data_IF_867860209978
#
_entry.id   IF_867860209978
#
_cell.length_a   1.000
_cell.length_b   1.000
_cell.length_c   1.000
_cell.angle_alpha   90.00
_cell.angle_beta   90.00
_cell.angle_gamma   90.00
#
_symmetry.space_group_name_H-M   'P 1'
#
loop_
_entity.id
_entity.type
_entity.pdbx_description
1 polymer ?
#
# COMPACT_ATOMS: atom_id res chain seq x y z
N UNK A 1 -10.93 27.05 -19.43
CA UNK A 1 -10.30 25.86 -19.63
C UNK A 1 -9.01 25.74 -18.54
N UNK A 2 -8.81 24.56 -18.05
CA UNK A 2 -7.59 24.42 -17.25
C UNK A 2 -7.55 22.44 -17.76
N UNK A 3 -6.23 22.68 -18.00
CA UNK A 3 -5.88 21.65 -18.99
C UNK A 3 -4.98 20.47 -18.58
N UNK A 4 -5.72 19.34 -18.58
CA UNK A 4 -5.22 18.14 -18.01
C UNK A 4 -3.71 17.67 -18.74
N UNK A 5 -2.68 18.32 -18.11
CA UNK A 5 -1.34 18.45 -18.36
C UNK A 5 0.00 17.87 -16.87
N UNK A 6 -1.09 17.78 -16.18
CA UNK A 6 -0.35 17.36 -14.53
C UNK A 6 0.38 15.87 -14.30
N UNK A 7 -0.11 15.10 -14.93
CA UNK A 7 0.60 13.81 -14.33
C UNK A 7 1.73 13.29 -15.25
N UNK A 8 2.30 13.82 -16.00
CA UNK A 8 3.63 12.98 -16.83
C UNK A 8 4.17 14.33 -17.07
N UNK A 9 4.93 15.20 -15.88
CA UNK A 9 5.71 15.55 -16.22
C UNK A 9 6.68 16.33 -14.33
N UNK A 10 6.73 15.60 -13.61
CA UNK A 10 7.20 15.62 -12.31
C UNK A 10 8.11 14.77 -11.43
N UNK A 11 9.66 14.55 -12.40
CA UNK A 11 10.06 14.19 -12.40
C UNK A 11 11.75 15.27 -12.29
N UNK A 12 11.51 16.56 -11.73
CA UNK A 12 12.95 17.65 -12.02
C UNK A 12 11.76 18.68 -11.56
N UNK A 13 12.44 19.14 -10.01
CA UNK A 13 12.24 20.58 -9.20
C UNK A 13 13.60 21.00 -8.23
N UNK A 14 14.46 21.25 -8.32
CA UNK A 14 15.39 21.70 -7.93
C UNK A 14 14.59 22.25 -6.75
N UNK A 15 15.16 22.87 -5.45
CA UNK A 15 15.04 23.19 -3.91
C UNK A 15 15.01 24.79 -3.81
N UNK A 16 13.95 24.73 -2.82
CA UNK A 16 13.73 26.67 -2.15
C UNK A 16 13.79 26.46 -0.87
N UNK A 17 14.62 27.24 -0.31
CA UNK A 17 15.49 27.77 0.80
C UNK A 17 14.19 27.64 2.02
N UNK A 18 14.95 27.46 3.41
CA UNK A 18 14.02 27.20 4.85
C UNK A 18 13.40 28.80 4.89
N UNK A 19 12.48 28.52 6.13
CA UNK A 19 12.97 28.63 7.59
C UNK A 19 12.12 28.35 8.55
N UNK A 20 12.33 28.85 9.70
CA UNK A 20 12.04 28.08 11.36
C UNK A 20 10.55 28.67 11.19
N UNK A 21 9.78 28.60 12.38
CA UNK A 21 9.88 28.21 13.91
C UNK A 21 8.43 28.45 14.70
N UNK A 22 7.61 27.68 15.48
CA UNK A 22 7.13 28.11 16.75
C UNK A 22 6.04 27.05 17.69
N UNK A 23 6.86 26.95 18.62
CA UNK A 23 6.47 25.76 19.52
C UNK A 23 5.05 26.58 20.35
N UNK A 24 4.17 25.48 21.06
CA UNK A 24 4.01 25.36 22.80
C UNK A 24 3.23 24.24 23.03
N UNK A 25 3.55 23.58 23.79
CA UNK A 25 3.12 22.63 24.74
C UNK A 25 1.64 22.94 25.64
N UNK A 26 0.87 22.47 25.82
CA UNK A 26 0.21 22.23 27.00
C UNK A 26 -0.12 20.71 27.34
N UNK A 27 0.00 20.14 28.35
CA UNK A 27 -0.25 19.12 28.76
C UNK A 27 -1.82 18.92 29.67
N UNK A 28 -2.37 17.99 30.19
CA UNK A 28 -2.48 17.45 30.92
C UNK A 28 -3.92 16.55 30.86
N UNK A 29 -3.02 15.05 31.74
CA UNK A 29 -3.34 14.17 32.22
C UNK A 29 -4.91 14.00 32.75
N UNK A 30 -5.97 13.02 32.51
CA UNK A 30 -6.75 12.75 34.29
C UNK A 30 -7.33 11.23 34.37
N UNK A 31 -6.68 10.38 34.58
CA UNK A 31 -7.40 8.73 34.96
C UNK A 31 -8.27 8.78 35.84
N UNK A 32 -9.25 8.36 35.94
CA UNK A 32 -9.90 7.18 36.66
C UNK A 32 -10.76 6.43 36.13
N UNK A 33 -10.17 5.02 37.18
CA UNK A 33 -11.09 3.61 37.06
C UNK A 33 -12.14 3.70 38.11
N UNK A 34 -13.06 2.74 37.72
CA UNK A 34 -14.27 2.54 38.70
C UNK A 34 -15.48 1.79 38.06
N UNK A 35 -15.14 0.41 38.72
CA UNK A 35 -15.63 -0.66 38.63
C UNK A 35 -17.39 -0.96 38.79
N UNK A 36 -17.48 -2.40 38.02
CA UNK A 36 -18.39 -2.79 37.99
C UNK A 36 -19.97 -2.90 38.28
N UNK A 37 -20.94 -3.47 37.70
CA UNK A 37 -22.11 -4.72 38.24
C UNK A 37 -22.58 -5.64 37.30
N UNK A 38 -22.93 -6.52 37.54
CA UNK A 38 -23.95 -7.79 36.82
C UNK A 38 -25.46 -7.50 37.15
N UNK A 39 -26.18 -8.10 36.23
CA UNK A 39 -27.59 -8.77 36.40
C UNK A 39 -27.60 -9.24 35.13
N UNK A 40 -28.48 -10.92 35.47
CA UNK A 40 -29.36 -11.50 34.23
C UNK A 40 -30.41 -11.64 34.28
N UNK A 41 -31.04 -11.60 33.49
CA UNK A 41 -32.46 -12.26 33.68
C UNK A 41 -32.76 -13.35 32.04
N UNK A 42 -32.59 -14.35 31.76
CA UNK A 42 -33.50 -15.17 31.37
C UNK A 42 -35.08 -15.41 30.91
N UNK A 43 -35.45 -15.66 29.88
CA UNK A 43 -36.86 -15.82 29.93
C UNK A 43 -37.16 -16.77 28.69
N UNK A 44 -37.20 -18.06 28.42
CA UNK A 44 -37.78 -19.09 28.14
C UNK A 44 -39.66 -18.88 27.63
N UNK A 45 -39.82 -19.30 26.36
CA UNK A 45 -41.02 -19.93 26.55
C UNK A 45 -41.31 -20.38 25.18
N UNK A 46 -41.91 -21.97 25.32
CA UNK A 46 -42.52 -23.12 24.15
C UNK A 46 -42.81 -22.65 23.36
N UNK A 47 -42.32 -23.65 22.09
CA UNK A 47 -43.15 -24.86 21.58
C UNK A 47 -44.71 -24.04 20.83
N UNK A 48 -44.84 -24.51 19.93
CA UNK A 48 -45.28 -25.76 19.05
C UNK A 48 -45.11 -25.22 17.66
N UNK A 49 -45.17 -26.09 16.14
CA UNK A 49 -45.88 -27.09 15.76
C UNK A 49 -45.13 -27.62 14.89
N UNK A 50 -45.22 -29.41 14.45
CA UNK A 50 -44.76 -30.20 12.91
C UNK A 50 -45.81 -29.65 11.48
N UNK A 51 -44.52 -29.63 10.62
CA UNK A 51 -45.56 -31.00 9.62
C UNK A 51 -44.15 -31.71 8.78
N UNK A 52 -44.89 -32.45 8.35
CA UNK A 52 -43.33 -33.91 7.94
C UNK A 52 -44.03 -34.08 6.63
N UNK A 53 -42.93 -33.65 5.45
CA UNK A 53 -43.04 -34.77 3.92
C UNK A 53 -42.25 -35.21 3.24
N UNK A 54 -42.22 -36.19 3.31
CA UNK A 54 -40.83 -37.30 2.14
C UNK A 54 -41.47 -37.25 1.25
N UNK A 55 -40.48 -37.10 0.26
CA UNK A 55 -40.64 -38.18 -0.78
C UNK A 55 -39.29 -38.13 -1.27
N UNK A 56 -38.59 -39.33 -1.83
CA UNK A 56 -37.25 -39.60 -2.67
C UNK A 56 -37.79 -39.92 -3.75
N UNK A 57 -36.95 -39.84 -4.83
CA UNK A 57 -37.36 -40.18 -6.40
C UNK A 57 -36.79 -39.30 -7.44
N UNK A 58 -35.52 -39.53 -7.67
CA UNK A 58 -34.99 -39.38 -9.54
C UNK A 58 -35.07 -38.59 -10.37
N UNK A 59 -34.25 -38.88 -11.53
CA UNK A 59 -33.92 -38.23 -12.74
C UNK A 59 -33.13 -36.68 -12.52
N UNK A 60 -32.17 -36.24 -12.74
CA UNK A 60 -31.25 -35.73 -13.74
C UNK A 60 -31.87 -34.12 -14.59
N UNK A 61 -31.42 -33.42 -14.25
CA UNK A 61 -30.71 -32.63 -15.24
C UNK A 61 -30.04 -31.64 -15.05
N UNK A 62 -28.64 -31.77 -15.71
CA UNK A 62 -28.07 -30.79 -16.00
C UNK A 62 -28.02 -29.02 -15.77
N UNK A 63 -27.87 -28.56 -15.05
CA UNK A 63 -27.42 -26.88 -15.35
C UNK A 63 -25.90 -26.50 -14.98
N UNK A 64 -24.87 -27.07 -15.95
CA UNK A 64 -24.03 -26.12 -16.24
C UNK A 64 -24.02 -24.37 -17.21
N UNK A 65 -24.74 -23.38 -16.43
CA UNK A 65 -24.61 -22.67 -16.96
C UNK A 65 -25.11 -21.10 -16.33
N UNK A 66 -23.87 -20.92 -14.96
CA UNK A 66 -24.27 -19.44 -14.14
C UNK A 66 -22.79 -19.01 -14.30
N UNK A 67 -22.07 -19.43 -15.04
CA UNK A 67 -20.93 -18.74 -14.62
C UNK A 67 -20.11 -17.18 -15.50
N UNK A 68 -20.99 -16.95 -16.86
CA UNK A 68 -21.25 -15.90 -17.60
C UNK A 68 -21.85 -14.89 -17.13
N UNK A 69 -22.81 -15.36 -16.02
CA UNK A 69 -24.19 -14.42 -15.59
C UNK A 69 -23.96 -13.43 -14.36
N UNK A 70 -23.27 -13.84 -13.45
CA UNK A 70 -23.16 -13.08 -12.14
C UNK A 70 -22.30 -12.12 -12.18
N UNK A 71 -20.85 -12.47 -12.68
CA UNK A 71 -19.82 -11.60 -13.55
C UNK A 71 -20.56 -10.37 -14.60
N UNK A 72 -21.10 -10.84 -15.60
CA UNK A 72 -21.67 -9.49 -16.65
C UNK A 72 -22.83 -8.81 -15.91
N UNK A 73 -23.38 -9.64 -14.95
CA UNK A 73 -24.67 -9.09 -14.77
C UNK A 73 -24.11 -7.84 -13.44
N UNK A 74 -23.30 -8.26 -12.55
CA UNK A 74 -22.81 -6.96 -11.83
C UNK A 74 -21.39 -5.77 -12.43
N UNK A 75 -20.82 -6.42 -13.87
CA UNK A 75 -20.73 -5.35 -14.63
C UNK A 75 -22.17 -4.23 -15.72
N UNK A 76 -22.97 -5.24 -15.44
CA UNK A 76 -24.13 -4.69 -16.17
C UNK A 76 -24.69 -3.81 -15.00
N UNK A 77 -24.80 -4.24 -13.82
CA UNK A 77 -24.90 -3.80 -12.51
C UNK A 77 -24.31 -1.87 -12.01
N UNK A 78 -22.78 -2.12 -12.28
CA UNK A 78 -22.22 -0.45 -12.11
C UNK A 78 -22.25 0.24 -13.44
N UNK A 79 -22.30 -0.32 -14.71
CA UNK A 79 -22.73 0.67 -15.98
C UNK A 79 -24.32 1.19 -15.57
N UNK A 80 -25.10 0.49 -15.38
CA UNK A 80 -26.61 0.86 -14.84
C UNK A 80 -26.53 1.70 -13.81
N UNK A 81 -25.64 1.73 -12.84
CA UNK A 81 -25.59 2.76 -12.00
C UNK A 81 -25.26 4.25 -12.10
N UNK A 82 -24.07 4.07 -12.97
CA UNK A 82 -23.35 5.15 -13.74
C UNK A 82 -24.87 5.89 -14.62
N UNK A 83 -25.34 5.22 -15.61
CA UNK A 83 -26.72 5.40 -16.13
C UNK A 83 -27.14 6.36 -15.52
N UNK A 84 -27.86 5.59 -14.47
CA UNK A 84 -28.80 6.07 -13.54
C UNK A 84 -28.36 7.09 -12.85
N UNK A 85 -27.27 7.49 -12.25
CA UNK A 85 -26.69 8.30 -11.46
C UNK A 85 -26.28 9.87 -12.34
N UNK A 86 -26.52 9.72 -14.02
CA UNK A 86 -26.36 10.72 -14.47
C UNK A 86 -27.55 11.26 -14.81
N UNK A 87 -28.42 10.23 -15.16
CA UNK A 87 -29.81 11.02 -15.30
C UNK A 87 -30.59 11.51 -14.14
N UNK A 88 -30.35 12.83 -14.13
CA UNK A 88 -31.25 14.08 -13.20
C UNK A 88 -32.37 13.73 -12.27
N UNK A 89 -32.93 12.55 -12.68
CA UNK A 89 -34.77 12.35 -12.05
C UNK A 89 -34.72 11.94 -11.08
N UNK A 90 -35.33 12.20 -10.29
CA UNK A 90 -35.52 12.01 -8.57
C UNK A 90 -36.25 10.39 -8.39
N UNK A 91 -36.54 9.91 -9.27
CA UNK A 91 -37.32 7.94 -9.67
C UNK A 91 -35.51 7.60 -9.72
N UNK A 92 -34.91 7.72 -10.01
CA UNK A 92 -33.35 7.16 -10.45
C UNK A 92 -32.64 7.38 -9.28
N UNK A 93 -32.84 8.04 -7.84
CA UNK A 93 -32.65 7.94 -6.73
C UNK A 93 -32.52 6.63 -6.02
N UNK A 94 -34.02 6.65 -6.21
CA UNK A 94 -34.08 4.94 -5.82
C UNK A 94 -33.70 4.00 -6.61
N UNK A 95 -33.75 3.47 -7.53
CA UNK A 95 -32.75 3.09 -8.87
C UNK A 95 -31.39 2.75 -8.20
N UNK A 96 -30.96 4.05 -8.32
CA UNK A 96 -29.62 4.15 -7.87
C UNK A 96 -29.63 3.02 -6.64
N UNK A 97 -30.19 3.67 -5.29
CA UNK A 97 -29.65 3.04 -4.19
C UNK A 97 -30.12 1.12 -4.24
N UNK A 98 -30.95 0.80 -5.21
CA UNK A 98 -31.40 -0.81 -5.02
C UNK A 98 -29.89 -1.14 -5.65
N UNK A 99 -30.11 -0.62 -6.96
CA UNK A 99 -28.41 -1.48 -7.52
C UNK A 99 -27.06 -1.07 -6.45
N UNK A 100 -26.66 0.06 -5.76
CA UNK A 100 -26.07 -0.01 -5.02
C UNK A 100 -25.71 -1.02 -3.77
N UNK A 101 -27.20 -1.05 -3.39
CA UNK A 101 -27.45 -2.51 -2.06
C UNK A 101 -27.10 -3.55 -2.80
N UNK A 102 -27.64 -4.22 -4.32
CA UNK A 102 -27.13 -5.49 -5.06
C UNK A 102 -25.89 -5.49 -5.03
N UNK A 103 -25.31 -4.61 -5.48
CA UNK A 103 -23.66 -4.76 -6.09
C UNK A 103 -23.15 -5.03 -4.61
N UNK A 104 -23.04 -4.02 -3.59
CA UNK A 104 -22.87 -4.52 -2.02
C UNK A 104 -22.96 -6.11 -1.62
N UNK A 105 -23.79 -6.27 -1.85
CA UNK A 105 -24.78 -7.58 -1.01
C UNK A 105 -23.29 -8.56 -2.26
N UNK A 106 -24.02 -8.79 -3.12
CA UNK A 106 -23.25 -9.37 -4.18
C UNK A 106 -21.68 -9.83 -4.21
N UNK A 107 -21.01 -8.76 -3.76
CA UNK A 107 -19.72 -8.06 -3.66
C UNK A 107 -19.33 -8.75 -2.54
N UNK A 108 -19.63 -8.45 -1.31
CA UNK A 108 -19.63 -8.56 -0.11
C UNK A 108 -19.52 -10.44 0.42
N UNK A 109 -20.83 -10.48 -0.52
CA UNK A 109 -20.86 -12.72 0.15
C UNK A 109 -19.82 -12.98 -1.06
N UNK A 110 -19.36 -12.71 -2.14
CA UNK A 110 -17.58 -13.02 -2.89
C UNK A 110 -16.61 -13.29 -2.17
N UNK A 111 -16.68 -11.59 -1.77
CA UNK A 111 -14.96 -11.61 -0.36
C UNK A 111 -15.38 -12.51 0.73
N UNK A 112 -16.75 -12.44 1.52
CA UNK A 112 -16.73 -13.65 2.67
C UNK A 112 -16.84 -14.78 1.97
N UNK A 113 -17.34 -15.41 1.01
CA UNK A 113 -16.97 -17.15 0.80
C UNK A 113 -15.26 -17.52 0.44
N UNK A 114 -14.63 -15.90 -0.08
CA UNK A 114 -13.31 -16.23 -0.14
C UNK A 114 -12.62 -16.12 0.98
N UNK A 115 -12.94 -15.76 2.08
CA UNK A 115 -12.29 -15.83 3.50
C UNK A 115 -12.49 -16.96 4.43
N UNK A 116 -13.63 -17.49 4.04
CA UNK A 116 -14.53 -18.67 4.33
C UNK A 116 -13.18 -20.49 4.48
N UNK A 117 -13.07 -20.70 5.55
CA UNK A 117 -12.04 -21.83 5.90
C UNK A 117 -12.46 -23.10 5.26
N UNK A 118 -14.17 -23.21 5.49
CA UNK A 118 -14.91 -24.21 5.20
C UNK A 118 -15.06 -24.64 3.84
N UNK A 119 -15.44 -23.47 2.87
CA UNK A 119 -15.47 -23.60 1.31
C UNK A 119 -14.37 -24.51 0.77
N UNK A 120 -14.86 -24.95 -0.26
CA UNK A 120 -13.44 -25.97 -0.63
C UNK A 120 -13.33 -24.82 -1.62
N UNK A 121 -11.62 -24.63 -2.19
CA UNK A 121 -10.83 -23.54 -3.15
C UNK A 121 -11.79 -23.64 -4.69
N UNK A 122 -11.84 -24.78 -4.76
CA UNK A 122 -12.23 -24.90 -6.23
C UNK A 122 -13.49 -24.29 -6.40
N UNK A 123 -14.33 -24.52 -5.36
CA UNK A 123 -15.75 -23.24 -5.18
C UNK A 123 -15.79 -22.06 -5.30
N UNK A 124 -14.30 -21.63 -5.03
CA UNK A 124 -14.24 -20.26 -4.97
C UNK A 124 -13.61 -19.88 -5.88
N UNK A 125 -13.67 -19.90 -7.24
CA UNK A 125 -13.34 -19.92 -8.68
C UNK A 125 -13.65 -18.56 -9.26
N UNK A 126 -15.05 -18.50 -9.21
CA UNK A 126 -16.13 -17.78 -9.73
C UNK A 126 -15.94 -16.74 -8.62
N UNK A 127 -15.97 -16.64 -7.63
CA UNK A 127 -15.63 -15.60 -6.20
C UNK A 127 -14.71 -14.65 -6.53
N UNK A 128 -12.95 -15.73 -7.06
CA UNK A 128 -11.91 -14.97 -7.42
C UNK A 128 -12.38 -13.95 -8.25
N UNK A 129 -12.98 -14.52 -9.89
CA UNK A 129 -13.07 -13.93 -11.02
C UNK A 129 -13.86 -12.46 -11.12
N UNK A 130 -14.82 -12.67 -10.14
CA UNK A 130 -16.03 -11.97 -9.30
C UNK A 130 -15.20 -10.80 -8.68
N UNK A 131 -14.64 -11.00 -8.01
CA UNK A 131 -14.17 -9.87 -7.25
C UNK A 131 -12.56 -9.25 -7.53
N UNK A 132 -11.83 -9.85 -8.37
CA UNK A 132 -10.36 -9.11 -9.57
C UNK A 132 -11.45 -8.14 -10.43
N UNK A 133 -12.79 -8.81 -11.13
CA UNK A 133 -13.51 -8.00 -12.27
C UNK A 133 -13.78 -6.64 -12.10
N UNK A 134 -14.38 -7.08 -10.36
CA UNK A 134 -14.80 -5.62 -9.79
C UNK A 134 -14.20 -4.64 -9.58
N UNK A 135 -13.22 -5.01 -8.85
CA UNK A 135 -11.76 -4.29 -8.60
C UNK A 135 -11.15 -3.50 -9.69
N UNK A 136 -10.65 -4.64 -10.68
CA UNK A 136 -10.32 -3.75 -12.06
C UNK A 136 -11.48 -2.43 -12.85
N UNK A 137 -12.98 -2.94 -12.67
CA UNK A 137 -13.85 -2.04 -13.19
C UNK A 137 -13.94 -0.86 -12.32
N UNK A 138 -13.89 -0.41 -11.06
CA UNK A 138 -13.78 0.13 -9.94
C UNK A 138 -12.23 1.33 -10.58
N UNK A 139 -11.19 0.46 -10.49
CA UNK A 139 -9.87 1.07 -10.98
C UNK A 139 -10.12 2.04 -12.25
N UNK A 140 -10.64 1.42 -13.01
CA UNK A 140 -11.11 2.31 -14.60
C UNK A 140 -12.27 3.53 -14.05
N UNK A 141 -13.01 2.90 -13.43
CA UNK A 141 -14.10 4.31 -13.25
C UNK A 141 -13.09 5.31 -12.49
N UNK A 142 -12.69 4.91 -11.64
CA UNK A 142 -11.98 6.36 -10.34
C UNK A 142 -11.11 6.86 -11.27
N UNK A 143 -10.13 6.56 -12.29
CA UNK A 143 -9.57 7.16 -13.57
C UNK A 143 -10.27 7.65 -14.42
N UNK A 144 -11.33 7.57 -14.81
CA UNK A 144 -11.89 7.99 -15.97
C UNK A 144 -13.07 9.17 -15.48
N UNK A 145 -13.27 8.86 -13.82
CA UNK A 145 -14.47 9.96 -13.53
C UNK A 145 -13.90 10.88 -12.49
N UNK A 146 -12.61 10.93 -12.41
CA UNK A 146 -11.96 11.88 -11.39
C UNK A 146 -11.82 13.46 -11.30
N UNK A 147 -12.25 13.80 -12.57
CA UNK A 147 -12.33 15.30 -13.54
C UNK A 147 -14.20 14.92 -13.53
N UNK A 148 -14.60 14.16 -13.71
CA UNK A 148 -16.17 14.19 -14.63
C UNK A 148 -16.90 15.48 -13.66
N UNK A 149 -17.75 16.04 -14.11
CA UNK A 149 -18.45 17.48 -13.86
C UNK A 149 -19.80 16.58 -12.87
N UNK A 150 -20.24 15.29 -13.07
CA UNK A 150 -21.36 15.25 -12.55
C UNK A 150 -20.87 14.67 -11.03
N UNK A 151 -21.26 15.70 -10.09
CA UNK A 151 -21.13 15.23 -8.55
C UNK A 151 -22.04 13.31 -8.36
N UNK A 152 -23.07 13.46 -8.83
CA UNK A 152 -24.04 12.18 -8.29
C UNK A 152 -22.87 10.59 -9.10
N UNK A 153 -22.88 10.94 -9.85
CA UNK A 153 -21.90 9.71 -10.49
C UNK A 153 -20.55 9.76 -9.36
N UNK A 154 -19.73 10.62 -9.75
CA UNK A 154 -18.61 10.41 -8.35
C UNK A 154 -19.04 10.31 -7.17
N UNK A 155 -20.15 10.29 -6.75
CA UNK A 155 -20.68 9.95 -5.14
C UNK A 155 -20.73 8.74 -5.27
N UNK A 156 -21.49 7.76 -5.92
CA UNK A 156 -21.81 6.61 -6.60
C UNK A 156 -20.24 6.13 -6.91
N UNK A 157 -19.58 6.27 -7.32
CA UNK A 157 -18.48 5.59 -7.93
C UNK A 157 -17.37 5.40 -6.76
N UNK A 158 -17.36 6.74 -5.79
CA UNK A 158 -16.63 6.77 -4.81
C UNK A 158 -17.05 6.29 -3.68
N UNK A 159 -18.53 5.95 -3.12
CA UNK A 159 -19.11 5.06 -2.19
C UNK A 159 -18.95 3.48 -2.25
N UNK A 160 -19.04 2.61 -3.70
CA UNK A 160 -18.74 1.76 -4.31
C UNK A 160 -17.16 1.29 -3.93
N UNK A 161 -16.00 2.21 -4.30
CA UNK A 161 -14.57 2.17 -4.37
C UNK A 161 -14.11 2.36 -2.89
N UNK A 162 -14.69 2.64 -1.75
CA UNK A 162 -14.88 2.55 -0.34
C UNK A 162 -15.32 1.33 -0.16
N UNK A 163 -16.38 0.84 -0.39
CA UNK A 163 -16.93 -0.33 0.07
C UNK A 163 -15.88 -1.15 -0.34
N UNK A 164 -15.42 -1.24 -1.55
CA UNK A 164 -14.39 -2.94 -1.96
C UNK A 164 -13.29 -2.39 -1.38
N UNK A 165 -12.68 -1.20 -1.37
CA UNK A 165 -11.49 -0.78 -0.91
C UNK A 165 -11.20 -1.59 0.83
N UNK A 166 -12.00 -1.35 1.85
CA UNK A 166 -12.47 -1.79 3.16
C UNK A 166 -12.58 -3.51 3.20
N UNK A 167 -13.49 -4.14 2.16
CA UNK A 167 -13.51 -5.49 1.80
C UNK A 167 -12.08 -6.21 1.48
N UNK A 168 -11.26 -5.54 0.14
CA UNK A 168 -9.66 -5.60 0.26
C UNK A 168 -8.74 -5.83 1.49
N UNK A 169 -8.76 -4.52 1.90
CA UNK A 169 -8.15 -4.52 3.39
C UNK A 169 -8.80 -5.86 4.29
N UNK A 170 -9.87 -6.30 4.33
CA UNK A 170 -10.03 -7.10 5.52
C UNK A 170 -10.10 -8.65 4.84
N UNK A 171 -9.39 -9.25 3.54
CA UNK A 171 -9.36 -10.07 2.89
C UNK A 171 -7.28 -10.02 2.47
N UNK A 172 -6.83 -9.17 2.97
CA UNK A 172 -5.69 -8.91 2.62
C UNK A 172 -5.01 -9.61 4.30
N UNK A 173 -5.70 -9.34 5.45
CA UNK A 173 -5.16 -9.24 6.69
C UNK A 173 -5.72 -10.70 7.28
N UNK A 174 -6.27 -11.52 6.35
CA UNK A 174 -6.82 -12.95 6.78
C UNK A 174 -5.83 -13.89 6.29
N UNK A 175 -5.03 -14.70 7.43
CA UNK A 175 -3.98 -14.98 7.06
C UNK A 175 -4.24 -16.85 7.60
N UNK A 176 -5.11 -17.01 7.04
CA UNK A 176 -5.53 -18.52 6.99
C UNK A 176 -4.41 -19.25 6.21
N UNK A 177 -4.28 -20.59 6.71
CA UNK A 177 -3.90 -21.58 5.20
C UNK A 177 -4.44 -21.69 4.10
N UNK A 178 -5.90 -22.17 4.11
CA UNK A 178 -6.34 -22.15 3.21
C UNK A 178 -6.95 -20.99 2.50
N UNK A 179 -6.87 -20.01 2.66
CA UNK A 179 -7.06 -18.46 1.84
C UNK A 179 -5.40 -18.16 1.27
N UNK A 180 -4.13 -18.69 1.86
CA UNK A 180 -3.00 -18.66 1.25
C UNK A 180 -3.16 -19.46 0.26
N UNK A 181 -3.56 -20.16 -0.24
CA UNK A 181 -3.51 -21.11 -1.22
C UNK A 181 -3.00 -20.59 -3.12
N UNK A 182 -2.32 -21.34 -3.90
CA UNK A 182 -1.89 -20.38 -4.99
C UNK A 182 -3.14 -20.57 -5.49
N UNK A 183 -4.79 -20.93 -5.71
CA UNK A 183 -5.80 -20.68 -6.06
C UNK A 183 -6.65 -19.12 -5.65
N UNK A 184 -6.04 -18.66 -4.88
CA UNK A 184 -6.51 -16.85 -4.32
C UNK A 184 -5.00 -15.96 -4.31
N UNK A 185 -4.11 -16.76 -5.45
CA UNK A 185 -2.86 -15.76 -5.70
C UNK A 185 -3.43 -14.65 -6.52
N UNK A 186 -4.70 -14.74 -7.04
CA UNK A 186 -4.80 -13.61 -8.37
C UNK A 186 -5.67 -12.86 -7.35
N UNK A 187 -5.99 -13.27 -6.38
CA UNK A 187 -7.06 -12.10 -5.42
C UNK A 187 -6.42 -11.05 -4.91
N UNK A 188 -5.29 -11.99 -4.33
CA UNK A 188 -4.02 -12.00 -2.95
C UNK A 188 -3.48 -10.63 -3.96
N UNK A 189 -2.95 -10.74 -5.01
CA UNK A 189 -2.29 -9.73 -6.07
C UNK A 189 -3.11 -8.55 -5.84
N UNK A 190 -3.87 -8.89 -6.15
CA UNK A 190 -5.03 -7.62 -6.77
C UNK A 190 -5.11 -6.49 -5.26
N UNK A 191 -5.75 -7.08 -4.59
CA UNK A 191 -5.60 -6.92 -2.90
C UNK A 191 -4.24 -6.44 -2.34
N UNK A 192 -2.90 -6.47 -2.65
CA UNK A 192 -1.72 -6.32 -2.44
C UNK A 192 -1.16 -4.99 -2.49
N UNK A 193 -0.54 -4.57 -1.95
CA UNK A 193 0.00 -2.88 -1.61
C UNK A 193 0.94 -2.48 -2.61
N UNK A 194 0.50 -2.64 -4.10
CA UNK A 194 1.19 -2.24 -5.27
C UNK A 194 1.13 -0.79 -5.73
N UNK A 195 1.91 -0.30 -6.57
CA UNK A 195 1.49 0.91 -7.30
C UNK A 195 0.01 1.80 -7.72
N UNK A 196 -0.59 0.32 -8.35
CA UNK A 196 -1.88 -0.28 -8.82
C UNK A 196 -2.81 0.55 -7.70
N UNK A 197 -2.64 -0.36 -7.13
CA UNK A 197 -3.59 -0.22 -5.51
C UNK A 197 -3.64 1.35 -4.92
N UNK A 198 -2.21 1.73 -4.61
CA UNK A 198 -2.03 3.22 -4.32
C UNK A 198 -2.16 3.99 -4.72
N UNK A 199 -2.67 3.94 -6.29
CA UNK A 199 -3.42 4.93 -6.68
C UNK A 199 -4.78 5.10 -6.95
N UNK A 200 -5.17 4.24 -7.56
CA UNK A 200 -6.96 3.84 -7.11
C UNK A 200 -7.21 4.07 -5.31
N UNK A 201 -6.67 4.14 -4.12
CA UNK A 201 -6.92 4.48 -3.19
C UNK A 201 -6.60 6.14 -2.97
N UNK A 202 -5.64 6.68 -3.29
CA UNK A 202 -5.38 8.12 -3.58
C UNK A 202 -6.50 8.32 -4.66
N UNK A 203 -6.39 8.19 -5.95
CA UNK A 203 -7.66 8.86 -6.28
C UNK A 203 -9.35 8.41 -6.49
N UNK A 204 -9.42 7.76 -5.21
CA UNK A 204 -10.59 7.50 -4.31
C UNK A 204 -10.61 8.61 -3.40
N UNK A 205 -10.03 9.06 -2.75
CA UNK A 205 -9.68 9.77 -1.89
C UNK A 205 -10.04 11.30 -2.57
N UNK A 206 -8.95 11.75 -3.50
CA UNK A 206 -9.33 13.08 -4.26
C UNK A 206 -10.48 13.00 -4.47
N UNK A 207 -11.23 11.98 -5.12
CA UNK A 207 -13.16 11.88 -5.69
C UNK A 207 -13.90 11.94 -4.03
N UNK A 208 -13.58 11.59 -3.32
CA UNK A 208 -14.19 11.66 -1.80
C UNK A 208 -14.33 12.83 -1.61
N UNK A 209 -13.30 14.26 -1.49
CA UNK A 209 -13.03 15.39 -1.53
C UNK A 209 -14.06 16.10 -1.86
N UNK A 210 -14.43 16.20 -3.38
CA UNK A 210 -14.78 16.51 -4.66
C UNK A 210 -16.28 16.31 -4.46
N UNK A 211 -16.78 15.32 -3.41
CA UNK A 211 -18.30 14.80 -3.06
C UNK A 211 -18.80 15.23 -1.87
N UNK A 212 -17.69 15.44 -1.05
CA UNK A 212 -17.87 16.30 0.50
C UNK A 212 -17.68 15.48 1.71
N UNK A 213 -16.54 14.34 1.71
CA UNK A 213 -17.09 13.28 2.44
C UNK A 213 -15.44 13.30 2.87
N UNK A 214 -14.93 14.24 3.89
CA UNK A 214 -13.78 14.53 4.44
C UNK A 214 -13.66 13.59 5.52
N UNK A 215 -14.19 13.24 6.49
CA UNK A 215 -13.79 11.99 6.90
C UNK A 215 -13.94 10.48 6.15
N UNK A 216 -14.29 9.92 5.59
CA UNK A 216 -13.85 9.19 4.55
C UNK A 216 -12.72 9.04 3.70
N UNK A 217 -12.50 10.36 3.41
CA UNK A 217 -10.60 10.98 2.77
C UNK A 217 -10.08 10.17 3.95
N UNK A 218 -9.82 10.92 5.02
CA UNK A 218 -9.21 10.53 6.19
C UNK A 218 -8.88 9.00 5.89
N UNK A 219 -10.11 8.36 6.27
CA UNK A 219 -10.24 7.09 7.15
C UNK A 219 -9.51 6.24 5.57
N UNK A 220 -9.26 6.49 4.02
CA UNK A 220 -8.82 5.76 2.89
C UNK A 220 -7.22 6.09 3.47
N UNK A 221 -6.76 7.65 3.22
CA UNK A 221 -5.55 7.74 3.43
C UNK A 221 -4.82 7.05 4.70
N UNK A 222 -5.45 7.19 5.77
CA UNK A 222 -5.04 6.06 6.99
C UNK A 222 -4.57 4.66 7.12
N UNK A 223 -5.51 4.28 5.90
CA UNK A 223 -5.70 2.99 5.70
C UNK A 223 -4.43 2.34 5.27
N UNK A 224 -4.72 3.73 3.38
CA UNK A 224 -3.31 3.64 3.08
C UNK A 224 -1.87 3.28 3.71
N UNK A 225 -1.62 4.77 4.91
CA UNK A 225 -0.49 4.48 5.90
C UNK A 225 -0.29 3.22 6.29
N UNK A 226 -1.03 2.52 6.78
CA UNK A 226 -1.25 1.60 7.84
C UNK A 226 -0.60 0.35 7.15
N UNK A 227 -1.00 0.46 5.47
CA UNK A 227 -0.39 -0.63 4.89
C UNK A 227 0.87 -0.36 4.52
N UNK A 228 1.33 1.07 3.92
CA UNK A 228 2.95 0.99 3.69
C UNK A 228 3.62 0.87 5.01
N UNK A 229 3.35 0.89 6.50
CA UNK A 229 3.79 0.66 7.45
C UNK A 229 4.24 -0.89 7.77
N UNK A 230 3.29 -1.36 7.52
CA UNK A 230 2.88 -2.85 7.42
C UNK A 230 4.41 -3.46 6.35
N UNK A 231 4.47 -3.30 5.32
CA UNK A 231 5.14 -3.40 4.32
C UNK A 231 6.40 -2.89 4.54
N UNK A 232 6.68 -2.51 5.78
CA UNK A 232 8.28 -1.75 6.12
C UNK A 232 9.52 -2.96 5.73
N UNK A 233 8.86 -3.79 6.88
CA UNK A 233 9.64 -4.89 6.71
C UNK A 233 9.96 -6.20 5.96
N UNK A 234 9.15 -6.00 4.85
CA UNK A 234 9.07 -6.99 4.18
C UNK A 234 9.38 -6.46 2.38
N UNK A 235 10.09 -5.67 2.62
CA UNK A 235 10.57 -4.89 1.25
C UNK A 235 11.34 -5.63 0.00
N UNK A 236 11.75 -7.10 -0.03
CA UNK A 236 12.47 -7.33 -0.43
C UNK A 236 11.75 -7.36 -1.99
N UNK A 237 10.17 -7.25 -1.45
CA UNK A 237 9.34 -7.82 -2.94
C UNK A 237 9.00 -6.07 -3.24
N UNK A 238 9.19 -5.45 -2.84
CA UNK A 238 8.41 -3.55 -2.93
C UNK A 238 9.78 -3.11 -3.21
N UNK A 239 9.83 -3.22 -4.99
CA UNK A 239 11.14 -2.20 -5.98
C UNK A 239 10.44 -0.90 -5.63
N UNK A 240 9.21 -0.62 -5.58
CA UNK A 240 8.71 0.83 -5.60
C UNK A 240 8.12 1.44 -4.21
N UNK A 241 8.25 1.12 -3.05
CA UNK A 241 7.93 1.32 -1.91
C UNK A 241 8.03 3.19 -1.43
N UNK A 242 9.35 3.54 -1.99
CA UNK A 242 9.74 4.87 -2.33
C UNK A 242 8.83 5.75 -3.24
N UNK A 243 8.21 5.21 -4.18
CA UNK A 243 7.28 6.00 -5.04
C UNK A 243 5.89 5.84 -4.32
N UNK A 244 5.52 4.91 -3.43
CA UNK A 244 4.03 4.26 -3.05
C UNK A 244 4.27 5.41 -1.61
N UNK A 245 5.25 5.73 -1.29
CA UNK A 245 5.44 6.49 0.04
C UNK A 245 5.13 8.41 -0.19
N UNK A 246 5.83 8.31 -1.16
CA UNK A 246 5.51 9.82 -2.14
C UNK A 246 4.44 9.99 -2.44
N UNK A 247 3.60 8.82 -2.94
CA UNK A 247 2.45 9.62 -3.58
C UNK A 247 1.20 9.29 -2.54
N UNK A 248 1.34 9.28 -1.56
CA UNK A 248 0.35 9.01 -0.20
C UNK A 248 0.74 9.92 0.29
N UNK A 249 2.03 10.88 0.85
CA UNK A 249 2.74 11.57 1.36
C UNK A 249 2.09 13.54 0.89
N UNK A 250 2.21 13.10 -0.63
CA UNK A 250 1.80 14.58 -1.49
C UNK A 250 0.66 14.63 -1.19
N UNK A 251 -0.26 13.25 -1.37
CA UNK A 251 -1.61 13.06 -1.56
C UNK A 251 -2.53 14.20 0.06
N UNK A 252 -1.69 13.04 0.98
CA UNK A 252 -2.44 13.86 1.60
C UNK A 252 -2.07 14.90 2.81
N UNK A 253 -0.64 15.49 1.91
CA UNK A 253 -0.23 17.13 2.22
C UNK A 253 -1.25 18.11 1.48
N UNK A 254 -1.28 17.70 0.26
CA UNK A 254 -2.00 18.34 -0.72
C UNK A 254 -3.18 18.84 -0.52
N UNK A 255 -4.33 17.82 0.36
CA UNK A 255 -5.69 17.79 0.98
C UNK A 255 -5.41 17.94 2.60
N UNK A 256 -4.00 19.01 2.47
CA UNK A 256 -4.52 19.95 3.95
C UNK A 256 -4.56 19.02 5.17
N UNK A 257 -4.07 17.88 5.38
CA UNK A 257 -3.93 16.15 6.08
C UNK A 257 -2.38 16.03 6.43
N UNK A 258 -1.51 17.23 6.18
CA UNK A 258 0.17 16.67 6.55
C UNK A 258 0.30 15.70 6.03
N UNK A 259 1.99 15.60 6.36
CA UNK A 259 2.43 14.45 5.20
C UNK A 259 2.49 13.25 5.84
N UNK A 260 2.24 12.93 7.08
CA UNK A 260 1.52 11.86 7.58
C UNK A 260 0.38 11.47 8.67
N UNK A 261 -0.14 11.16 9.62
CA UNK A 261 -0.77 10.60 10.05
C UNK A 261 -0.27 11.10 11.48
N UNK A 262 0.60 10.95 12.22
CA UNK A 262 1.10 11.62 13.27
C UNK A 262 3.01 11.57 12.72
N UNK A 263 3.29 12.39 14.03
CA UNK A 263 5.10 12.25 14.22
C UNK A 263 5.96 11.10 13.80
N UNK A 264 5.18 10.30 14.33
CA UNK A 264 5.83 9.08 14.56
C UNK A 264 5.98 8.09 13.24
N UNK A 265 4.93 8.26 12.32
CA UNK A 265 4.82 7.97 10.95
C UNK A 265 5.49 8.72 10.08
N UNK A 266 5.53 9.79 10.32
CA UNK A 266 6.59 11.04 9.41
C UNK A 266 8.06 10.48 9.48
N UNK A 267 8.62 10.45 10.59
CA UNK A 267 9.59 10.23 11.18
C UNK A 267 10.28 8.79 10.04
N UNK A 268 9.28 7.54 10.38
CA UNK A 268 9.38 6.43 9.36
C UNK A 268 9.24 7.03 8.09
N UNK A 269 8.62 7.67 7.23
CA UNK A 269 8.64 8.36 5.91
C UNK A 269 9.96 9.11 5.79
N UNK A 270 10.57 9.82 6.33
CA UNK A 270 11.38 10.90 5.79
C UNK A 270 12.73 10.57 5.10
N UNK A 271 13.39 9.64 5.19
CA UNK A 271 14.30 8.84 4.02
C UNK A 271 13.30 9.09 3.18
N UNK A 272 12.66 8.59 2.85
CA UNK A 272 11.62 8.22 1.19
C UNK A 272 10.85 9.65 0.66
N UNK A 273 10.93 10.45 1.47
CA UNK A 273 10.46 11.88 1.61
C UNK A 273 11.37 12.66 1.31
N UNK A 274 13.18 12.73 1.36
CA UNK A 274 14.10 13.55 0.93
C UNK A 274 14.87 12.67 0.30
N UNK A 275 15.29 13.95 -0.62
CA UNK A 275 16.07 13.74 -1.62
C UNK A 275 17.78 13.90 -1.23
N UNK A 276 18.38 12.92 -0.58
CA UNK A 276 19.35 12.39 0.44
C UNK A 276 20.50 12.51 -0.57
N UNK A 277 19.94 12.35 -1.83
CA UNK A 277 21.66 12.06 -2.79
C UNK A 277 21.02 12.56 -4.07
N UNK A 278 21.84 13.16 -4.61
CA UNK A 278 21.13 13.74 -6.41
C UNK A 278 20.92 12.14 -7.00
N UNK A 279 21.74 11.22 -6.87
CA UNK A 279 21.58 9.91 -7.79
C UNK A 279 20.69 9.09 -7.12
N UNK A 280 19.40 9.56 -7.78
CA UNK A 280 17.99 8.41 -7.71
C UNK A 280 18.72 6.95 -7.50
N UNK A 281 19.35 6.24 -8.20
CA UNK A 281 20.12 4.60 -8.26
C UNK A 281 20.49 4.27 -7.46
N UNK A 282 21.04 5.20 -6.39
CA UNK A 282 21.95 4.99 -5.22
C UNK A 282 20.96 4.86 -4.63
N UNK A 283 20.06 5.98 -4.48
CA UNK A 283 19.25 6.16 -3.05
C UNK A 283 17.95 4.76 -3.36
N UNK A 284 17.85 4.29 -4.04
CA UNK A 284 16.99 2.90 -4.37
C UNK A 284 17.63 1.90 -4.16
N UNK A 285 19.09 1.83 -4.38
CA UNK A 285 19.73 0.51 -3.46
C UNK A 285 19.96 0.72 -2.10
N UNK A 286 19.56 2.08 -1.70
CA UNK A 286 19.94 2.42 -0.26
C UNK A 286 18.92 2.12 0.36
N UNK A 287 17.37 2.03 -0.25
CA UNK A 287 16.05 1.67 -0.25
C UNK A 287 16.14 0.42 0.82
N UNK A 288 16.78 -0.51 0.27
CA UNK A 288 17.13 -1.65 0.60
C UNK A 288 17.61 -2.43 2.20
N UNK A 289 18.18 -1.20 2.05
CA UNK A 289 19.21 -1.41 3.64
C UNK A 289 18.47 -0.88 4.84
N UNK A 290 17.57 -0.56 4.72
CA UNK A 290 16.23 -0.11 5.88
C UNK A 290 16.26 -1.58 6.58
N UNK A 291 16.51 -1.65 7.77
CA UNK A 291 16.33 -2.52 9.47
C UNK A 291 17.31 -3.32 8.63
N UNK A 292 18.35 -3.71 7.83
CA UNK A 292 19.61 -4.48 8.15
C UNK A 292 20.14 -4.99 9.32
N UNK A 293 20.66 -5.88 9.47
CA UNK A 293 21.06 -6.22 11.10
C UNK A 293 22.72 -5.48 11.22
N UNK A 294 23.39 -6.02 10.01
CA UNK A 294 25.01 -5.18 9.92
C UNK A 294 25.24 -4.62 8.75
N UNK A 295 26.05 -4.05 8.53
CA UNK A 295 26.34 -2.82 7.68
C UNK A 295 27.78 -2.85 7.24
N UNK A 296 28.37 -3.07 5.65
CA UNK A 296 29.20 -2.58 5.52
C UNK A 296 29.38 -0.99 4.73
N UNK A 297 30.49 -0.49 5.44
CA UNK A 297 30.69 0.78 4.44
C UNK A 297 32.39 0.28 3.87
N UNK A 298 32.64 1.02 2.72
CA UNK A 298 33.57 0.71 1.94
C UNK A 298 34.22 2.37 1.12
N UNK A 299 35.29 2.94 1.98
CA UNK A 299 35.80 4.73 1.54
C UNK A 299 36.46 4.05 0.53
N UNK A 300 36.51 5.05 -1.09
CA UNK A 300 37.38 5.12 -1.83
C UNK A 300 38.00 6.62 -1.43
N UNK A 301 38.95 6.72 -1.45
CA UNK A 301 39.74 7.88 -1.45
C UNK A 301 39.39 8.81 -3.05
N UNK A 302 39.83 10.30 -2.64
CA UNK A 302 39.13 11.24 -3.25
C UNK A 302 40.63 10.93 -4.88
N UNK A 303 40.45 11.72 -6.00
CA UNK A 303 41.23 11.69 -6.82
C UNK A 303 42.02 10.22 -7.28
N UNK A 304 40.97 9.48 -7.26
CA UNK A 304 40.94 8.08 -8.59
C UNK A 304 39.92 8.04 -9.53
N UNK A 305 40.58 7.19 -10.52
CA UNK A 305 39.36 6.81 -11.80
C UNK A 305 39.01 5.59 -10.93
N UNK A 306 37.58 6.20 -10.72
CA UNK A 306 36.40 4.96 -10.24
C UNK A 306 35.39 4.11 -11.72
N UNK A 307 35.70 4.88 -12.25
CA UNK A 307 34.88 4.46 -13.90
C UNK A 307 34.34 2.82 -13.66
N UNK A 308 35.72 1.94 -14.20
CA UNK A 308 35.42 0.48 -14.00
C UNK A 308 35.42 -0.08 -13.15
N UNK A 309 35.49 0.10 -11.92
CA UNK A 309 34.45 0.07 -10.39
C UNK A 309 33.16 0.42 -10.37
N UNK A 310 32.56 1.22 -10.57
CA UNK A 310 31.59 1.69 -10.34
C UNK A 310 30.61 0.68 -11.52
N UNK A 311 31.06 0.66 -12.97
CA UNK A 311 30.16 0.05 -13.85
C UNK A 311 30.34 -1.55 -13.54
N UNK A 312 31.35 -2.21 -12.65
CA UNK A 312 31.24 -3.48 -12.06
C UNK A 312 30.78 -3.61 -11.55
N UNK A 313 30.37 -2.65 -10.12
CA UNK A 313 29.33 -3.04 -8.65
C UNK A 313 27.91 -2.38 -9.02
N UNK A 314 27.88 -1.79 -10.21
CA UNK A 314 26.44 -1.06 -10.67
C UNK A 314 25.62 -2.61 -10.77
N UNK A 315 25.87 -4.01 -11.39
CA UNK A 315 24.68 -4.95 -11.46
C UNK A 315 24.52 -5.72 -9.91
N UNK A 316 25.86 -5.22 -8.89
CA UNK A 316 25.37 -6.35 -7.86
C UNK A 316 23.96 -5.88 -6.94
N UNK A 317 23.24 -6.27 -6.69
CA UNK A 317 22.21 -5.95 -5.99
C UNK A 317 22.59 -5.66 -4.75
N UNK A 318 21.95 -4.28 -3.94
CA UNK A 318 21.94 -3.99 -2.85
C UNK A 318 22.78 -3.51 -2.21
N UNK A 319 24.04 -2.57 -3.25
CA UNK A 319 25.42 -2.43 -3.13
C UNK A 319 25.29 -0.89 -3.65
N UNK A 320 24.91 0.17 -2.67
CA UNK A 320 25.25 1.17 -3.00
C UNK A 320 26.47 2.07 -3.27
N UNK A 321 26.85 2.77 -4.62
CA UNK A 321 28.07 3.27 -4.33
C UNK A 321 27.48 4.82 -5.22
N UNK A 322 27.98 5.44 -3.98
CA UNK A 322 27.76 7.39 -4.66
C UNK A 322 29.11 8.54 -3.88
N UNK A 323 29.00 9.28 -3.70
CA UNK A 323 29.44 10.35 -3.31
C UNK A 323 30.50 11.39 -4.82
N UNK A 324 30.75 12.55 -4.21
CA UNK A 324 31.27 13.13 -5.12
C UNK A 324 32.42 13.32 -4.73
N UNK A 325 33.67 13.03 -5.39
CA UNK A 325 35.45 13.22 -4.94
C UNK A 325 35.61 11.80 -4.05
N UNK A 326 35.01 11.92 -3.22
CA UNK A 326 35.18 10.65 -2.01
C UNK A 326 34.14 9.46 -2.17
N UNK A 327 34.22 8.54 -2.96
CA UNK A 327 33.11 7.50 -3.08
C UNK A 327 32.81 6.06 -1.87
N UNK A 328 31.49 6.05 -1.52
CA UNK A 328 31.36 5.28 -0.17
C UNK A 328 30.53 4.55 -1.20
N UNK A 329 30.98 3.23 -0.71
CA UNK A 329 30.33 1.41 -1.04
C UNK A 329 29.78 1.56 0.31
N UNK A 330 28.10 1.16 -0.03
CA UNK A 330 27.52 0.65 0.87
C UNK A 330 26.88 -0.40 0.38
N UNK A 331 26.93 -1.61 1.95
CA UNK A 331 25.72 -2.27 2.24
C UNK A 331 25.23 -3.09 2.80
N UNK A 332 23.96 -3.85 3.52
CA UNK A 332 23.68 -4.58 4.50
C UNK A 332 22.64 -5.46 4.26
N UNK A 333 23.17 -6.44 5.10
CA UNK A 333 22.38 -8.04 5.64
C UNK A 333 23.14 -8.44 6.79
N UNK A 334 23.00 -9.60 6.80
CA UNK A 334 23.41 -10.91 7.47
C UNK A 334 25.05 -10.52 7.92
N UNK A 335 25.17 -10.99 8.81
CA UNK A 335 26.86 -11.17 9.03
C UNK A 335 27.50 -11.42 8.08
N UNK A 336 27.02 -12.75 7.50
CA UNK A 336 27.67 -13.90 6.41
C UNK A 336 27.89 -12.75 5.45
N UNK A 337 26.37 -12.29 4.93
CA UNK A 337 26.05 -11.38 3.54
C UNK A 337 27.09 -10.51 3.51
N UNK A 338 27.67 -9.81 4.61
CA UNK A 338 28.26 -8.67 4.40
C UNK A 338 29.66 -9.03 4.56
N UNK A 339 30.29 -10.52 5.02
CA UNK A 339 31.23 -10.67 4.48
C UNK A 339 31.65 -10.73 3.42
N UNK A 340 30.83 -11.55 3.01
CA UNK A 340 30.80 -12.24 1.68
C UNK A 340 31.02 -11.23 0.61
N UNK A 341 29.81 -10.05 1.03
CA UNK A 341 29.85 -8.84 -0.30
C UNK A 341 31.02 -8.32 -0.46
N UNK A 342 31.85 -7.91 0.96
CA UNK A 342 33.47 -7.21 0.78
C UNK A 342 34.22 -7.92 0.59
N UNK A 343 34.38 -9.40 0.54
CA UNK A 343 35.20 -9.92 -0.49
C UNK A 343 35.17 -9.61 -1.83
N UNK A 344 33.88 -9.82 -2.47
CA UNK A 344 33.45 -9.50 -3.67
C UNK A 344 33.90 -8.13 -4.23
N UNK A 345 33.38 -7.02 -3.49
CA UNK A 345 33.59 -5.54 -3.78
C UNK A 345 35.25 -5.41 -3.68
N UNK A 346 36.23 -5.77 -2.31
CA UNK A 346 37.00 -5.56 -2.70
C UNK A 346 38.19 -6.40 -3.53
N UNK A 347 37.44 -7.44 -4.42
CA UNK A 347 38.41 -7.88 -5.41
C UNK A 347 38.14 -7.67 -6.64
N UNK A 348 36.65 -6.56 -6.96
CA UNK A 348 36.65 -5.91 -7.65
C UNK A 348 37.20 -4.55 -8.25
N UNK A 349 37.75 -3.87 -6.60
CA UNK A 349 38.49 -2.77 -6.21
C UNK A 349 39.87 -3.18 -7.34
N UNK A 350 40.28 -4.04 -6.67
CA UNK A 350 41.63 -4.61 -7.26
C UNK A 350 42.04 -4.45 -8.13
N UNK A 351 40.86 -5.54 -9.41
CA UNK A 351 40.98 -5.48 -10.71
C UNK A 351 41.00 -4.30 -11.22
N UNK A 352 40.01 -3.34 -10.40
CA UNK A 352 39.70 -1.89 -11.39
C UNK A 352 41.32 -0.97 -10.87
N UNK A 353 42.16 -1.75 -10.19
CA UNK A 353 43.41 -0.82 -9.70
C UNK A 353 42.79 0.30 -8.78
N UNK A 354 41.39 0.47 -8.14
CA UNK A 354 41.16 1.00 -6.97
C UNK A 354 41.14 0.83 -5.49
N UNK A 355 42.17 1.74 -4.71
CA UNK A 355 42.66 1.67 -3.01
C UNK A 355 41.22 1.93 -2.57
N UNK A 356 41.07 1.26 -1.71
CA UNK A 356 39.87 1.62 -0.73
C UNK A 356 40.98 2.22 1.07
N UNK A 357 40.18 3.07 1.43
CA UNK A 357 40.90 3.13 2.85
C UNK A 357 40.26 2.71 4.14
N UNK A 358 41.70 2.03 4.58
CA UNK A 358 41.19 1.08 5.85
C UNK A 358 41.01 1.67 6.53
N UNK A 359 41.06 2.96 7.19
CA UNK A 359 40.62 3.57 8.00
C UNK A 359 39.30 4.41 8.35
N UNK A 360 38.87 4.73 7.15
CA UNK A 360 37.37 5.35 6.98
C UNK A 360 36.93 4.08 6.84
N UNK A 361 37.21 3.08 6.47
CA UNK A 361 36.08 1.77 6.39
C UNK A 361 35.26 1.06 7.70
N UNK A 362 34.18 0.80 7.36
CA UNK A 362 33.57 0.22 8.74
C UNK A 362 32.95 -1.05 8.33
N UNK A 363 33.53 -2.25 8.70
CA UNK A 363 33.06 -3.69 8.41
C UNK A 363 32.08 -4.33 9.90
N UNK A 364 31.06 -4.87 9.65
CA UNK A 364 30.15 -5.49 10.19
C UNK A 364 29.58 -4.72 11.25
N UNK A 365 29.22 -3.40 11.17
CA UNK A 365 29.25 -2.58 12.15
C UNK A 365 27.23 -2.81 11.86
N UNK A 366 26.82 -2.34 13.57
CA UNK A 366 25.08 -2.61 13.53
C UNK A 366 24.66 -1.20 12.96
N UNK A 367 24.95 -0.01 12.74
CA UNK A 367 24.41 1.47 12.05
C UNK A 367 25.39 1.59 11.12
N UNK A 368 25.09 2.53 10.07
CA UNK A 368 25.93 3.43 9.84
C UNK A 368 25.16 4.87 9.47
N UNK A 369 25.98 5.89 8.76
CA UNK A 369 25.42 7.08 9.14
C UNK A 369 25.09 7.52 6.86
N UNK A 370 24.39 8.03 6.97
CA UNK A 370 24.55 8.67 5.70
C UNK A 370 23.57 9.81 5.14
N UNK A 371 24.34 11.12 5.25
CA UNK A 371 23.82 12.59 5.26
C UNK A 371 23.32 12.31 7.00
N UNK A 372 22.24 12.95 7.08
CA UNK A 372 21.62 13.19 8.37
C UNK A 372 20.94 12.01 8.54
N UNK A 373 21.09 10.47 8.18
CA UNK A 373 20.30 9.79 8.57
C UNK A 373 21.26 8.64 9.06
N UNK A 374 20.43 7.65 9.96
CA UNK A 374 20.91 6.73 10.43
C UNK A 374 20.21 5.59 9.89
N UNK A 375 20.93 4.20 9.67
CA UNK A 375 20.65 3.10 9.06
C UNK A 375 21.03 2.20 10.34
N UNK A 376 19.79 1.27 10.85
CA UNK A 376 19.63 0.24 11.63
C UNK A 376 18.95 -0.70 11.71
N UNK A 377 18.97 -1.85 12.40
CA UNK A 377 17.76 -2.93 12.77
C UNK A 377 16.31 -2.61 12.73
N UNK A 378 16.39 -0.99 13.83
CA UNK A 378 15.20 -0.72 13.86
C UNK A 378 14.91 0.40 12.46
N UNK A 379 15.63 0.62 11.33
CA UNK A 379 15.25 1.27 9.84
C UNK A 379 15.96 1.93 10.10
N UNK A 380 15.79 3.30 9.29
CA UNK A 380 15.98 4.32 8.79
C UNK A 380 15.17 5.63 9.12
N UNK A 381 16.16 6.09 9.99
CA UNK A 381 15.71 7.63 11.32
C UNK A 381 16.23 8.53 11.20
N UNK A 382 16.18 10.07 10.68
CA UNK A 382 16.50 10.99 10.58
C UNK A 382 17.47 11.16 12.02
N UNK A 383 18.89 11.64 11.94
CA UNK A 383 19.32 11.95 13.51
C UNK A 383 19.52 13.32 13.81
N UNK A 384 18.21 14.02 14.87
CA UNK A 384 17.75 15.29 15.50
C UNK A 384 18.75 15.35 16.26
N UNK A 385 19.88 14.67 16.18
CA UNK A 385 21.35 15.58 17.32
C UNK A 385 22.49 16.41 16.41
N UNK A 386 21.86 16.31 15.42
CA UNK A 386 22.55 17.31 14.33
C UNK A 386 22.49 19.26 14.80
#
# INVERSE_FOLDING_TARGET
MFSSRAFDGFLNVEPACSSEAHRVESENLKINSGQSTKKKKKKNKKRKNRNKGNNAGDEATETATTEKDDVAEVTKMLQQLLVSADAQVEANNYRVSILENSLRQKTSAAFSRLRDPDIPIFSKVDDVQLVCKVIGKLQGLVDEYSDARNLRMRHAIFSESLHVIHLMQRFERTNHIAITAPALAKVRETCATTLVLTKFMVSTALMGVSVGKPSQVREILDLLEKRLLAMRFHKAKALNYRALVQIYSLTRHNLGMGHASSSDTLRIFEWYLTDALTDYEALKKLDVLDGQPFYLELTIPACQDTSDFERSIEPLIGVACFGDGVKRVVYGGTKEAVASTRVLVVKLAEVAGVKLSESDSRYCVPTIRIGKFTFSTDGIIQDTAA
#
